data_IF_434281819340
#
_entry.id   IF_434281819340
#
_cell.length_a   1.000
_cell.length_b   1.000
_cell.length_c   1.000
_cell.angle_alpha   90.00
_cell.angle_beta   90.00
_cell.angle_gamma   90.00
#
_symmetry.space_group_name_H-M   'P 1'
#
loop_
_entity.id
_entity.type
_entity.pdbx_description
1 polymer ?
#
# COMPACT_ATOMS: atom_id res chain seq x y z
N UNK A 1 28.72 -31.29 0.64
CA UNK A 1 28.75 -29.79 1.21
C UNK A 1 27.71 -29.60 1.65
N UNK A 2 27.77 -28.52 2.91
CA UNK A 2 26.36 -27.54 3.62
C UNK A 2 26.41 -26.12 3.12
N UNK A 3 25.45 -25.36 3.28
CA UNK A 3 25.73 -23.79 3.58
C UNK A 3 24.44 -23.52 4.44
N UNK A 4 24.44 -22.94 5.25
CA UNK A 4 23.08 -22.22 5.60
C UNK A 4 22.97 -20.61 5.92
N UNK A 5 21.88 -20.20 5.02
CA UNK A 5 21.53 -18.77 4.95
C UNK A 5 20.67 -18.30 6.49
N UNK A 6 21.36 -16.73 6.72
CA UNK A 6 20.38 -16.58 7.41
C UNK A 6 20.23 -15.26 7.39
N UNK A 7 18.90 -14.81 7.20
CA UNK A 7 18.45 -12.99 7.15
C UNK A 7 18.45 -12.34 8.63
N UNK A 8 18.41 -11.53 8.74
CA UNK A 8 18.32 -10.97 10.24
C UNK A 8 18.08 -9.24 9.80
N UNK A 9 17.23 -8.53 10.62
CA UNK A 9 16.86 -7.32 10.41
C UNK A 9 17.96 -6.31 11.26
N UNK A 10 18.28 -5.58 10.99
CA UNK A 10 19.46 -4.80 11.44
C UNK A 10 18.39 -2.98 11.69
N UNK A 11 18.48 -2.28 13.02
CA UNK A 11 17.88 -1.33 13.39
C UNK A 11 19.10 0.15 12.33
N UNK A 12 18.19 0.79 11.36
CA UNK A 12 18.64 1.60 10.63
C UNK A 12 19.79 3.06 11.23
N UNK A 13 19.14 3.09 12.80
CA UNK A 13 19.88 4.56 13.08
C UNK A 13 20.95 3.81 14.45
N UNK A 14 21.50 2.85 15.21
CA UNK A 14 22.26 2.18 15.49
C UNK A 14 22.83 1.21 15.19
N UNK A 15 22.07 0.44 13.98
CA UNK A 15 23.11 -0.90 14.16
C UNK A 15 22.46 -2.05 14.36
N UNK A 16 21.93 -1.83 15.40
CA UNK A 16 21.11 -3.27 16.20
C UNK A 16 20.78 -4.24 15.85
N UNK A 17 20.94 -5.84 15.81
CA UNK A 17 20.23 -6.88 15.55
C UNK A 17 18.93 -6.54 15.98
N UNK A 18 18.08 -6.45 15.16
CA UNK A 18 16.63 -6.81 15.11
C UNK A 18 16.11 -8.37 15.51
N UNK A 19 17.01 -9.35 14.95
CA UNK A 19 16.53 -10.03 15.17
C UNK A 19 15.23 -11.08 13.58
N UNK A 20 13.88 -11.65 13.94
CA UNK A 20 13.24 -11.73 12.37
C UNK A 20 12.13 -11.20 12.54
N UNK A 21 12.09 -9.88 12.91
CA UNK A 21 10.98 -8.57 13.09
C UNK A 21 11.71 -7.39 13.21
N UNK A 22 11.25 -6.14 12.11
CA UNK A 22 11.57 -4.88 12.33
C UNK A 22 10.53 -3.89 12.65
N UNK A 23 10.41 -3.17 12.99
CA UNK A 23 9.61 -2.21 13.49
C UNK A 23 9.97 -0.97 12.37
N UNK A 24 9.01 -1.52 11.06
CA UNK A 24 8.88 -0.56 10.36
C UNK A 24 8.33 1.03 10.47
N UNK A 25 9.24 2.00 10.75
CA UNK A 25 8.01 3.06 11.17
C UNK A 25 7.77 4.19 9.38
N UNK A 26 7.00 4.35 8.93
CA UNK A 26 6.95 5.39 7.80
C UNK A 26 6.48 7.05 8.20
N UNK A 27 7.01 7.89 8.19
CA UNK A 27 7.24 9.15 8.17
C UNK A 27 7.09 10.16 6.49
N UNK A 28 7.18 11.52 7.24
CA UNK A 28 7.11 12.39 6.09
C UNK A 28 7.95 13.57 6.71
N UNK A 29 8.63 14.31 5.98
CA UNK A 29 9.35 15.43 6.22
C UNK A 29 9.54 16.04 4.99
N UNK A 30 9.02 17.95 5.07
CA UNK A 30 9.18 18.54 3.75
C UNK A 30 8.59 17.85 2.71
N UNK A 31 7.26 17.14 2.77
CA UNK A 31 6.63 16.62 1.39
C UNK A 31 7.48 15.57 1.02
N UNK A 32 8.50 14.79 1.53
CA UNK A 32 9.20 13.21 1.10
C UNK A 32 8.57 12.45 2.30
N UNK A 33 8.26 11.17 1.83
CA UNK A 33 8.31 10.26 2.21
C UNK A 33 9.11 9.08 2.63
N UNK A 34 9.46 8.64 3.89
CA UNK A 34 10.85 8.44 4.19
C UNK A 34 9.91 6.62 5.18
N UNK A 35 10.83 5.45 5.53
CA UNK A 35 10.47 4.70 6.06
C UNK A 35 12.08 4.27 6.76
N UNK A 36 11.47 3.67 8.37
CA UNK A 36 13.08 3.51 8.70
C UNK A 36 13.00 2.32 9.55
N UNK A 37 13.77 1.24 9.75
CA UNK A 37 13.99 0.21 10.93
C UNK A 37 14.45 0.58 12.05
N UNK A 38 13.38 0.02 12.91
CA UNK A 38 13.97 0.46 14.40
C UNK A 38 13.79 -0.74 15.12
N UNK A 39 14.25 -0.70 15.95
CA UNK A 39 14.67 -1.29 17.58
C UNK A 39 13.12 -1.59 18.47
N UNK A 40 12.23 -1.73 19.16
CA UNK A 40 11.41 -1.36 20.50
C UNK A 40 11.53 -0.22 20.67
N UNK A 41 12.69 -0.31 21.47
CA UNK A 41 12.81 1.18 21.99
C UNK A 41 13.68 2.47 21.60
N UNK A 42 13.97 2.73 20.40
CA UNK A 42 13.94 3.22 19.47
C UNK A 42 12.79 3.87 18.39
N UNK A 43 11.94 2.89 18.42
CA UNK A 43 10.65 3.06 17.89
C UNK A 43 10.17 3.87 18.69
N UNK A 44 10.02 3.39 20.23
CA UNK A 44 9.01 4.16 21.31
C UNK A 44 9.77 6.08 21.55
N UNK A 45 11.21 5.66 21.02
CA UNK A 45 11.72 7.02 21.31
C UNK A 45 11.59 7.61 19.97
N UNK A 46 11.22 7.24 19.30
CA UNK A 46 10.55 7.91 17.76
C UNK A 46 9.53 8.82 18.46
N UNK A 47 8.92 7.78 18.53
CA UNK A 47 6.83 8.30 19.24
C UNK A 47 7.13 9.56 19.75
N UNK A 48 7.82 9.15 21.09
CA UNK A 48 7.82 10.18 21.82
C UNK A 48 8.03 11.60 21.56
N UNK A 49 9.45 11.39 20.59
CA UNK A 49 10.20 12.88 20.28
C UNK A 49 9.24 13.79 18.96
N UNK A 50 8.20 13.12 18.41
CA UNK A 50 7.22 13.65 17.38
C UNK A 50 5.93 13.75 17.91
N UNK A 51 5.50 13.14 19.60
CA UNK A 51 4.21 12.85 19.89
C UNK A 51 3.77 14.86 20.37
N UNK A 52 4.67 15.66 20.67
CA UNK A 52 4.31 16.61 20.68
C UNK A 52 4.15 18.05 19.63
N UNK A 53 4.55 17.22 18.51
CA UNK A 53 4.68 18.00 16.75
C UNK A 53 3.10 17.47 16.58
N UNK A 54 2.81 16.23 16.96
CA UNK A 54 1.40 15.47 16.56
C UNK A 54 0.19 16.89 17.37
N UNK A 55 0.50 16.53 18.39
CA UNK A 55 -0.54 17.00 19.35
C UNK A 55 -0.72 18.87 19.18
N UNK A 56 0.46 19.18 18.79
CA UNK A 56 0.04 20.86 18.47
C UNK A 56 -0.56 20.80 17.18
N UNK A 57 -0.42 19.97 15.94
CA UNK A 57 -0.76 19.86 14.84
C UNK A 57 -2.01 19.40 14.64
N UNK A 58 -2.20 18.99 12.89
CA UNK A 58 -3.68 19.02 12.74
C UNK A 58 -3.67 17.70 11.58
N UNK A 59 -4.16 17.15 11.22
CA UNK A 59 -4.68 16.32 10.40
C UNK A 59 -4.14 16.35 9.42
N UNK A 60 -3.49 17.35 8.43
CA UNK A 60 -3.76 17.21 7.09
C UNK A 60 -4.28 16.33 5.95
N UNK A 61 -5.51 16.16 5.94
CA UNK A 61 -5.97 15.03 5.54
C UNK A 61 -6.48 15.34 3.84
N UNK A 62 -5.63 16.02 3.21
CA UNK A 62 -5.98 15.52 1.61
C UNK A 62 -6.70 13.60 1.76
N UNK A 63 -7.73 13.78 1.84
CA UNK A 63 -7.97 12.37 1.09
C UNK A 63 -7.32 12.18 -0.44
N UNK A 64 -6.37 11.17 -0.34
CA UNK A 64 -6.18 10.68 -0.97
C UNK A 64 -7.74 9.59 -1.67
N UNK A 65 -8.36 10.18 -1.77
CA UNK A 65 -9.94 9.60 -2.70
C UNK A 65 -9.05 8.17 -3.01
N UNK A 66 -9.36 7.03 -2.40
CA UNK A 66 -9.06 5.80 -3.05
C UNK A 66 -9.48 6.25 -4.54
N UNK A 67 -8.58 5.92 -5.52
CA UNK A 67 -9.17 6.69 -7.16
C UNK A 67 -9.80 5.37 -6.92
N UNK A 68 -11.14 5.28 -7.03
CA UNK A 68 -12.33 4.60 -6.84
C UNK A 68 -12.29 3.81 -8.00
N UNK A 69 -11.31 2.41 -8.02
CA UNK A 69 -10.62 1.62 -8.90
C UNK A 69 -12.11 1.69 -9.71
N UNK A 70 -12.01 1.99 -10.62
CA UNK A 70 -13.40 1.98 -11.68
C UNK A 70 -13.71 0.38 -11.80
N UNK A 71 -14.82 0.14 -11.12
CA UNK A 71 -15.60 -0.71 -11.15
C UNK A 71 -15.97 -1.22 -12.61
N UNK A 72 -14.82 -1.58 -13.54
CA UNK A 72 -15.73 -1.97 -14.94
C UNK A 72 -17.58 -1.35 -15.20
N UNK A 73 -17.62 -0.88 -15.07
CA UNK A 73 -19.43 -0.72 -15.43
C UNK A 73 -20.37 -1.97 -15.58
N UNK A 74 -20.76 -2.62 -14.81
CA UNK A 74 -21.34 -3.97 -14.41
C UNK A 74 -21.69 -4.41 -16.30
N UNK A 75 -20.90 -5.32 -16.69
CA UNK A 75 -21.01 -5.63 -18.48
C UNK A 75 -23.35 -5.71 -19.00
N UNK A 76 -23.28 -4.38 -19.25
CA UNK A 76 -24.83 -4.12 -19.39
C UNK A 76 -25.43 -4.68 -20.43
N UNK A 77 -25.77 -6.10 -20.21
CA UNK A 77 -26.53 -6.76 -20.80
C UNK A 77 -25.84 -7.03 -22.89
N UNK A 78 -24.55 -7.13 -22.72
CA UNK A 78 -23.74 -7.52 -23.83
C UNK A 78 -24.51 -8.93 -24.54
N UNK A 79 -24.58 -9.89 -23.71
CA UNK A 79 -25.51 -10.81 -24.28
C UNK A 79 -26.98 -10.80 -24.72
N UNK A 80 -27.85 -9.81 -24.28
CA UNK A 80 -29.04 -9.55 -25.08
C UNK A 80 -29.24 -8.71 -26.48
N UNK A 81 -27.76 -7.71 -26.12
CA UNK A 81 -27.80 -6.89 -27.52
C UNK A 81 -26.85 -7.75 -28.57
N UNK A 82 -26.13 -9.05 -28.11
CA UNK A 82 -25.60 -10.04 -28.90
C UNK A 82 -27.05 -10.64 -29.61
N UNK A 83 -27.93 -10.98 -29.10
CA UNK A 83 -29.14 -11.99 -29.60
C UNK A 83 -29.70 -11.27 -30.50
N UNK A 84 -29.87 -9.80 -29.75
CA UNK A 84 -30.78 -8.56 -30.79
C UNK A 84 -29.87 -8.60 -31.68
N UNK A 85 -28.82 -8.47 -32.40
CA UNK A 85 -27.59 -8.22 -33.08
C UNK A 85 -27.86 -10.04 -34.01
N UNK A 86 -27.99 -10.56 -33.54
CA UNK A 86 -27.99 -11.94 -34.28
C UNK A 86 -29.38 -12.15 -35.17
N UNK A 87 -29.97 -11.49 -34.41
CA UNK A 87 -31.55 -11.83 -34.93
C UNK A 87 -32.08 -11.04 -35.93
N UNK A 88 -31.73 -10.04 -35.87
CA UNK A 88 -31.73 -9.11 -36.97
C UNK A 88 -30.45 -8.76 -37.94
N UNK A 89 -29.96 -10.23 -38.29
CA UNK A 89 -28.55 -10.57 -39.32
C UNK A 89 -27.53 -9.78 -38.99
N UNK A 90 -26.82 -9.26 -37.81
CA UNK A 90 -25.55 -8.93 -37.62
C UNK A 90 -24.72 -10.22 -37.19
N UNK A 91 -23.46 -10.30 -37.61
CA UNK A 91 -22.50 -10.87 -37.33
C UNK A 91 -21.73 -10.76 -36.35
N UNK A 92 -21.67 -11.41 -35.19
CA UNK A 92 -21.42 -10.82 -34.43
C UNK A 92 -20.85 -12.28 -33.22
N UNK A 93 -19.34 -11.66 -33.04
CA UNK A 93 -18.05 -12.95 -32.34
C UNK A 93 -18.82 -13.21 -30.62
N UNK A 94 -18.19 -14.19 -30.40
CA UNK A 94 -18.94 -14.92 -28.83
C UNK A 94 -17.64 -14.18 -27.75
N UNK A 95 -16.57 -13.77 -28.28
CA UNK A 95 -15.59 -13.45 -27.07
C UNK A 95 -15.20 -11.80 -27.60
N UNK A 96 -15.52 -11.26 -27.06
CA UNK A 96 -14.98 -9.61 -27.08
C UNK A 96 -16.64 -8.85 -27.71
#
# INVERSE_FOLDING_TARGET
MAQQFQVRFIDDLDGTDLGETSNTISFAFEGKEYAIDLSDDNAEAFREAVAPYIQAGHRVTGSKAKTARKTAAPSGNTKAIREWARNNGYDVSDRG
#
